data_IF_316774284939
#
_entry.id   IF_316774284939
#
_cell.length_a   1.000
_cell.length_b   1.000
_cell.length_c   1.000
_cell.angle_alpha   90.00
_cell.angle_beta   90.00
_cell.angle_gamma   90.00
#
_symmetry.space_group_name_H-M   'P 1'
#
loop_
_entity.id
_entity.type
_entity.pdbx_description
1 polymer ?
#
# COMPACT_ATOMS: atom_id res chain seq x y z
N UNK A 1 28.54 7.13 -10.19
CA UNK A 1 29.54 6.27 -9.58
C UNK A 1 29.09 5.70 -8.69
N UNK A 2 28.57 4.06 -8.61
CA UNK A 2 28.81 2.79 -8.21
C UNK A 2 27.43 2.68 -8.08
N UNK A 3 26.33 1.83 -9.09
CA UNK A 3 26.22 0.52 -9.28
C UNK A 3 25.65 -0.39 -8.32
N UNK A 4 24.90 -1.56 -9.21
CA UNK A 4 23.82 -2.12 -8.58
C UNK A 4 24.40 -3.19 -8.72
N UNK A 5 23.64 -4.58 -7.41
CA UNK A 5 23.31 -5.57 -7.61
C UNK A 5 22.36 -5.95 -7.04
N UNK A 6 21.26 -6.57 -7.78
CA UNK A 6 20.07 -7.27 -7.69
C UNK A 6 20.07 -8.61 -7.20
N UNK A 7 19.21 -8.78 -6.06
CA UNK A 7 18.54 -10.22 -5.81
C UNK A 7 17.11 -10.13 -5.36
N UNK A 8 16.53 -10.30 -5.70
CA UNK A 8 15.97 -11.71 -6.49
C UNK A 8 15.01 -12.24 -5.09
N UNK A 9 13.79 -11.92 -4.90
CA UNK A 9 12.98 -12.73 -3.56
C UNK A 9 11.75 -12.79 -4.38
N UNK A 10 11.25 -14.15 -4.99
CA UNK A 10 10.20 -14.49 -5.44
C UNK A 10 9.34 -14.59 -3.99
N UNK A 11 7.72 -14.23 -5.05
CA UNK A 11 6.34 -14.59 -4.44
C UNK A 11 6.86 -16.01 -3.36
N UNK A 12 6.94 -16.56 -2.47
CA UNK A 12 6.50 -17.67 -2.02
C UNK A 12 5.59 -17.16 -0.80
N UNK A 13 4.60 -17.77 -1.66
CA UNK A 13 2.96 -18.06 -0.09
C UNK A 13 3.59 -18.67 0.25
N UNK A 14 3.34 -17.77 2.04
CA UNK A 14 3.23 -18.21 3.04
C UNK A 14 2.07 -19.06 3.45
N UNK A 15 1.81 -20.58 2.84
CA UNK A 15 0.94 -20.90 3.32
C UNK A 15 0.59 -20.69 4.96
N UNK A 16 -0.50 -20.48 5.67
CA UNK A 16 -0.45 -20.47 6.90
C UNK A 16 -0.85 -21.76 7.41
N UNK A 17 0.32 -22.52 7.86
CA UNK A 17 0.73 -23.66 8.77
C UNK A 17 -0.69 -23.61 9.73
N UNK A 18 -1.28 -24.98 10.20
CA UNK A 18 -2.59 -24.39 10.74
C UNK A 18 -1.56 -25.10 12.23
N UNK A 19 -1.50 -23.85 13.44
CA UNK A 19 -1.06 -23.77 14.61
C UNK A 19 -1.69 -25.37 14.99
N UNK A 20 -1.57 -26.20 14.98
CA UNK A 20 -1.82 -27.22 15.74
C UNK A 20 -1.77 -27.14 17.32
N UNK A 21 -2.41 -26.42 18.09
CA UNK A 21 -2.47 -26.33 19.39
C UNK A 21 -2.88 -27.79 19.82
N UNK A 22 -1.75 -29.13 19.43
CA UNK A 22 -1.82 -30.08 20.02
C UNK A 22 -2.32 -30.06 21.57
N UNK A 23 -3.19 -30.09 22.31
CA UNK A 23 -3.07 -30.36 23.65
C UNK A 23 -2.90 -32.01 23.78
N UNK A 24 -1.70 -31.91 24.10
CA UNK A 24 -1.07 -33.26 24.71
C UNK A 24 -2.31 -33.49 26.02
N UNK A 25 -3.07 -34.34 25.45
CA UNK A 25 -3.87 -35.35 26.65
C UNK A 25 -2.70 -35.79 27.91
N UNK A 26 -2.92 -35.23 28.85
CA UNK A 26 -1.98 -35.85 29.55
C UNK A 26 -2.71 -37.14 30.05
N UNK A 27 -2.31 -37.93 29.60
CA UNK A 27 -2.90 -39.79 29.98
C UNK A 27 -2.34 -39.64 31.45
N UNK A 28 -3.49 -40.11 32.20
CA UNK A 28 -3.32 -40.01 34.09
C UNK A 28 -2.72 -41.52 34.22
N UNK A 29 -1.40 -41.80 33.44
CA UNK A 29 -0.09 -42.86 34.06
C UNK A 29 0.80 -42.12 34.34
N UNK A 30 0.96 -41.16 35.94
CA UNK A 30 2.00 -40.86 36.26
C UNK A 30 1.66 -39.94 37.58
N UNK A 31 0.83 -41.20 38.56
CA UNK A 31 0.12 -41.12 39.69
C UNK A 31 1.66 -41.70 39.96
N UNK A 32 2.25 -40.91 40.71
CA UNK A 32 3.98 -41.73 41.37
C UNK A 32 3.55 -43.02 41.76
N UNK A 33 3.59 -44.15 41.57
CA UNK A 33 4.01 -45.40 42.65
C UNK A 33 4.65 -44.87 43.82
N UNK A 34 4.25 -45.03 44.98
CA UNK A 34 5.07 -44.64 46.15
C UNK A 34 6.43 -45.33 46.18
N UNK A 35 7.21 -44.92 45.88
CA UNK A 35 9.09 -45.92 46.24
C UNK A 35 8.55 -46.50 47.24
N UNK A 36 8.33 -48.18 47.00
CA UNK A 36 8.36 -48.93 48.23
C UNK A 36 9.69 -48.20 48.75
N UNK A 37 9.45 -47.98 50.17
CA UNK A 37 11.03 -48.51 51.05
C UNK A 37 11.54 -49.57 51.02
N UNK A 38 12.43 -50.24 50.31
CA UNK A 38 13.54 -51.61 50.27
C UNK A 38 14.13 -51.19 51.58
N UNK A 39 13.36 -50.85 52.80
CA UNK A 39 14.29 -51.08 54.06
C UNK A 39 13.76 -52.22 54.54
N UNK A 40 15.09 -53.55 55.01
CA UNK A 40 15.06 -54.63 55.59
C UNK A 40 14.18 -54.09 57.04
N UNK A 41 13.12 -54.52 57.32
CA UNK A 41 12.28 -54.29 58.47
C UNK A 41 13.07 -55.33 59.65
N UNK A 42 13.97 -56.27 59.10
CA UNK A 42 14.79 -57.15 59.94
C UNK A 42 15.72 -56.14 60.83
N UNK A 43 16.03 -55.10 61.39
CA UNK A 43 16.09 -54.27 62.44
C UNK A 43 15.69 -53.86 63.39
N UNK A 44 13.96 -53.46 62.88
CA UNK A 44 13.65 -53.18 64.00
C UNK A 44 12.12 -53.71 64.82
N UNK A 45 12.43 -54.98 64.63
CA UNK A 45 11.71 -55.60 65.10
C UNK A 45 12.81 -56.69 65.87
N UNK A 46 14.03 -56.73 65.75
CA UNK A 46 14.97 -57.69 66.00
C UNK A 46 15.14 -58.06 67.82
N UNK A 47 14.20 -57.33 68.76
CA UNK A 47 13.95 -57.56 69.91
C UNK A 47 12.87 -58.60 69.86
N UNK A 48 11.70 -58.29 68.97
CA UNK A 48 10.79 -59.12 69.04
C UNK A 48 10.86 -60.63 68.67
N UNK A 49 11.72 -60.84 67.54
CA UNK A 49 12.51 -61.78 66.99
C UNK A 49 13.71 -62.39 68.08
N UNK A 50 14.18 -61.79 68.75
CA UNK A 50 15.30 -62.72 69.87
C UNK A 50 13.98 -62.85 71.18
N UNK A 51 13.40 -62.62 71.53
CA UNK A 51 12.43 -62.95 72.41
C UNK A 51 11.90 -63.80 71.94
N UNK A 52 10.88 -63.91 70.71
CA UNK A 52 10.34 -65.46 69.91
C UNK A 52 11.11 -66.85 69.99
N UNK A 53 12.58 -66.46 69.93
CA UNK A 53 13.75 -67.40 70.04
C UNK A 53 13.35 -68.01 71.93
N UNK A 54 13.86 -66.84 72.44
CA UNK A 54 14.08 -66.69 73.70
C UNK A 54 12.95 -67.63 74.67
N UNK A 55 11.58 -68.23 73.95
CA UNK A 55 10.61 -68.38 74.33
C UNK A 55 10.55 -69.46 74.30
N UNK A 56 11.38 -70.43 73.27
CA UNK A 56 11.31 -71.49 72.61
C UNK A 56 12.08 -72.39 73.10
N UNK A 57 13.18 -71.97 74.37
CA UNK A 57 14.03 -72.72 75.18
C UNK A 57 13.37 -73.64 76.01
N UNK A 58 13.11 -74.57 76.23
CA UNK A 58 12.68 -75.36 77.62
C UNK A 58 13.83 -75.48 78.75
N UNK A 59 14.77 -74.70 79.00
CA UNK A 59 15.58 -74.50 79.81
C UNK A 59 15.42 -73.34 81.08
N UNK A 60 14.60 -72.29 80.31
CA UNK A 60 14.73 -71.06 81.13
C UNK A 60 14.08 -70.88 82.83
N UNK A 61 14.45 -70.05 83.45
CA UNK A 61 14.13 -70.33 85.18
C UNK A 61 12.38 -69.22 84.70
N UNK A 62 11.99 -69.47 85.49
CA UNK A 62 10.83 -68.47 85.55
C UNK A 62 10.90 -67.53 85.51
N UNK A 63 11.93 -67.00 86.66
CA UNK A 63 12.22 -65.40 86.66
C UNK A 63 12.76 -64.60 85.20
N UNK A 64 13.28 -65.51 84.66
CA UNK A 64 13.78 -64.95 82.99
C UNK A 64 12.58 -65.06 81.75
N UNK A 65 11.70 -65.78 81.96
CA UNK A 65 10.62 -65.87 81.23
C UNK A 65 9.45 -64.68 81.72
N UNK A 66 9.71 -64.23 83.03
CA UNK A 66 8.82 -62.65 83.52
C UNK A 66 9.37 -62.11 82.78
N UNK A 67 10.79 -61.49 82.61
CA UNK A 67 11.10 -60.29 82.31
C UNK A 67 11.21 -60.41 80.38
N UNK A 68 11.19 -61.53 80.04
CA UNK A 68 11.22 -62.00 78.36
C UNK A 68 9.53 -61.10 77.85
N UNK A 69 8.47 -61.17 79.32
CA UNK A 69 7.24 -61.27 78.84
C UNK A 69 6.70 -59.59 79.17
N UNK A 70 7.48 -59.27 79.88
CA UNK A 70 7.56 -57.64 80.70
C UNK A 70 8.36 -57.08 79.06
N UNK A 71 9.43 -56.79 79.08
CA UNK A 71 9.85 -56.71 77.38
C UNK A 71 9.16 -56.80 76.17
N UNK A 72 8.33 -58.24 75.81
CA UNK A 72 7.44 -57.97 74.77
C UNK A 72 6.08 -57.36 75.10
N UNK A 73 6.08 -57.37 76.06
CA UNK A 73 4.82 -56.39 76.49
C UNK A 73 5.38 -54.81 76.08
N UNK A 74 6.13 -54.23 76.97
CA UNK A 74 6.92 -52.89 76.70
C UNK A 74 6.68 -52.62 75.49
N UNK A 75 7.24 -53.26 74.35
CA UNK A 75 7.48 -53.56 72.94
C UNK A 75 6.34 -53.46 71.89
N UNK A 76 5.39 -54.27 72.09
CA UNK A 76 4.04 -54.33 71.80
C UNK A 76 3.11 -52.70 72.15
N UNK A 77 3.47 -52.48 73.57
CA UNK A 77 2.49 -51.14 73.78
C UNK A 77 3.48 -49.92 73.17
N UNK A 78 4.50 -50.03 72.74
CA UNK A 78 5.35 -48.85 72.24
C UNK A 78 5.20 -49.10 70.70
N UNK A 79 4.92 -50.42 70.05
CA UNK A 79 4.09 -50.26 68.29
C UNK A 79 2.64 -49.53 68.49
N UNK A 80 1.75 -50.42 69.56
CA UNK A 80 0.55 -49.63 69.61
C UNK A 80 0.40 -48.82 69.29
N UNK A 81 1.14 -47.69 70.81
CA UNK A 81 1.38 -46.00 70.60
C UNK A 81 1.64 -45.60 68.79
N UNK A 82 2.81 -45.93 68.40
CA UNK A 82 2.84 -45.68 66.97
C UNK A 82 1.95 -45.89 66.08
N UNK A 83 1.30 -47.24 66.24
CA UNK A 83 0.04 -47.14 65.25
C UNK A 83 -1.06 -46.06 65.46
N UNK A 84 -1.43 -45.51 66.80
CA UNK A 84 -1.87 -44.77 66.97
C UNK A 84 -1.66 -43.62 66.19
N UNK A 85 -0.74 -42.75 66.52
CA UNK A 85 0.09 -41.77 65.87
C UNK A 85 -0.47 -41.96 64.58
N UNK A 86 0.48 -42.59 63.91
CA UNK A 86 0.28 -42.73 62.78
C UNK A 86 -1.30 -42.87 61.71
N UNK A 87 -2.52 -43.27 62.66
CA UNK A 87 -3.62 -43.00 62.26
C UNK A 87 -4.34 -41.42 62.88
N UNK A 88 -3.42 -40.64 63.43
CA UNK A 88 -3.73 -39.43 64.13
C UNK A 88 -3.00 -38.68 62.49
N UNK A 89 -1.73 -38.77 62.23
CA UNK A 89 -1.73 -38.11 61.17
C UNK A 89 -1.92 -38.56 60.13
N UNK A 90 -2.58 -39.66 59.92
CA UNK A 90 -3.09 -39.89 58.65
C UNK A 90 -4.68 -39.23 58.65
N UNK A 91 -5.28 -39.02 59.27
CA UNK A 91 -6.61 -38.49 59.68
C UNK A 91 -6.53 -36.91 59.04
N UNK A 92 -5.58 -36.45 59.98
CA UNK A 92 -5.44 -34.92 60.11
C UNK A 92 -4.81 -34.66 58.26
N UNK A 93 -3.96 -35.85 58.13
CA UNK A 93 -3.57 -35.60 56.46
C UNK A 93 -4.83 -35.82 55.22
N UNK A 94 -5.65 -36.64 55.61
CA UNK A 94 -6.90 -36.89 55.04
C UNK A 94 -7.94 -35.02 55.06
N UNK A 95 -7.65 -34.79 56.07
CA UNK A 95 -8.15 -33.55 56.34
C UNK A 95 -7.97 -32.38 55.11
N UNK A 96 -6.64 -32.26 54.86
CA UNK A 96 -5.69 -31.68 54.75
C UNK A 96 -5.71 -31.66 53.35
N UNK A 97 -5.56 -32.81 52.76
CA UNK A 97 -6.35 -32.99 51.06
C UNK A 97 -7.66 -32.27 51.16
N UNK A 98 -8.97 -33.07 51.69
CA UNK A 98 -9.88 -32.89 51.50
C UNK A 98 -9.90 -31.50 51.34
N UNK A 99 -9.82 -30.54 52.18
CA UNK A 99 -10.11 -29.08 52.39
C UNK A 99 -8.89 -28.44 51.17
N UNK A 100 -7.68 -29.49 50.59
CA UNK A 100 -7.14 -28.69 48.92
C UNK A 100 -7.58 -29.29 48.25
N UNK A 101 -8.79 -30.00 47.94
CA UNK A 101 -9.52 -30.31 46.38
C UNK A 101 -10.54 -29.72 47.23
N UNK A 102 -11.13 -29.31 47.97
CA UNK A 102 -12.48 -28.13 47.63
C UNK A 102 -11.95 -27.03 47.33
N UNK A 103 -10.86 -26.55 47.74
CA UNK A 103 -10.10 -25.54 46.98
C UNK A 103 -9.83 -25.38 45.86
N UNK A 104 -9.34 -26.26 44.87
CA UNK A 104 -8.88 -26.75 44.09
C UNK A 104 -9.96 -26.61 42.89
N UNK A 105 -10.93 -26.96 43.65
CA UNK A 105 -12.24 -26.99 42.74
C UNK A 105 -13.08 -25.80 43.02
N UNK A 106 -13.21 -24.84 43.63
CA UNK A 106 -13.47 -23.69 44.04
C UNK A 106 -12.24 -22.93 42.80
N UNK A 107 -11.47 -22.50 42.91
CA UNK A 107 -10.21 -22.12 41.86
C UNK A 107 -10.49 -22.81 40.51
N UNK A 108 -11.02 -23.83 40.09
CA UNK A 108 -11.15 -24.48 38.83
C UNK A 108 -12.60 -24.05 38.47
N UNK A 109 -13.35 -23.54 39.40
CA UNK A 109 -14.86 -22.79 38.92
C UNK A 109 -14.59 -21.44 38.39
N UNK A 110 -13.77 -20.66 39.49
CA UNK A 110 -13.24 -19.60 39.19
C UNK A 110 -12.64 -19.44 37.82
N UNK A 111 -12.31 -19.87 37.42
CA UNK A 111 -11.36 -20.39 36.11
C UNK A 111 -12.01 -20.26 35.22
N UNK A 112 -12.89 -21.33 35.27
CA UNK A 112 -13.79 -21.36 34.03
C UNK A 112 -14.57 -20.18 33.49
N UNK A 113 -15.06 -19.99 34.80
CA UNK A 113 -15.84 -18.07 34.55
C UNK A 113 -14.80 -17.53 33.78
N UNK A 114 -14.10 -17.29 34.19
CA UNK A 114 -13.07 -15.93 34.02
C UNK A 114 -12.44 -16.28 32.25
N UNK A 115 -12.36 -17.70 32.12
CA UNK A 115 -12.01 -18.20 30.57
C UNK A 115 -13.44 -18.02 29.82
N UNK A 116 -14.40 -17.87 30.06
CA UNK A 116 -15.85 -18.06 29.14
C UNK A 116 -15.77 -15.95 28.91
N UNK A 117 -15.74 -15.78 29.87
CA UNK A 117 -15.64 -14.03 29.99
C UNK A 117 -14.40 -13.35 29.09
N UNK A 118 -13.14 -14.04 29.21
CA UNK A 118 -12.13 -13.67 27.79
C UNK A 118 -12.64 -14.52 26.49
N UNK A 119 -13.08 -15.26 26.63
CA UNK A 119 -13.52 -15.57 25.26
C UNK A 119 -14.69 -15.15 24.63
N UNK A 120 -15.21 -14.56 25.03
CA UNK A 120 -17.14 -13.10 24.39
C UNK A 120 -16.09 -11.58 24.23
N UNK A 121 -14.36 -11.74 25.60
CA UNK A 121 -14.19 -10.15 25.02
C UNK A 121 -13.46 -10.26 23.85
N UNK A 122 -12.62 -11.03 23.56
CA UNK A 122 -12.08 -11.95 22.48
C UNK A 122 -12.71 -12.10 20.89
N UNK A 123 -14.00 -12.67 21.55
CA UNK A 123 -15.16 -12.78 20.44
C UNK A 123 -15.07 -11.13 19.54
N UNK A 124 -15.66 -10.41 20.86
CA UNK A 124 -16.09 -8.45 20.27
C UNK A 124 -15.12 -8.18 19.71
N UNK A 125 -13.69 -8.05 20.20
CA UNK A 125 -12.62 -7.63 20.06
C UNK A 125 -12.18 -8.06 18.43
N UNK A 126 -12.69 -9.26 17.80
CA UNK A 126 -11.85 -9.85 16.58
C UNK A 126 -13.20 -9.34 15.75
N UNK A 127 -14.25 -9.01 15.79
CA UNK A 127 -15.31 -8.13 15.41
C UNK A 127 -15.26 -6.89 15.04
N UNK A 128 -14.51 -6.36 16.13
CA UNK A 128 -14.29 -4.85 16.26
C UNK A 128 -13.28 -4.25 14.91
N UNK A 129 -12.07 -5.56 15.45
CA UNK A 129 -10.96 -5.37 14.28
C UNK A 129 -11.63 -5.23 13.15
N UNK A 130 -12.18 -6.31 12.77
CA UNK A 130 -12.95 -6.40 10.94
C UNK A 130 -13.41 -5.41 10.64
N UNK A 131 -14.24 -4.88 11.08
CA UNK A 131 -14.84 -3.27 11.30
C UNK A 131 -14.01 -1.95 11.14
N UNK A 132 -12.79 -2.43 11.66
CA UNK A 132 -12.43 -0.79 11.70
C UNK A 132 -11.20 -1.43 10.27
N UNK A 133 -11.12 -2.91 10.29
CA UNK A 133 -10.21 -2.39 8.52
C UNK A 133 -10.78 -2.20 7.82
N UNK A 134 -12.16 -2.79 7.33
CA UNK A 134 -13.27 -2.63 6.42
C UNK A 134 -13.54 -1.20 6.38
N UNK A 135 -13.72 -0.45 7.46
CA UNK A 135 -13.85 1.01 7.23
C UNK A 135 -12.40 1.64 6.60
N UNK A 136 -11.20 1.25 7.24
CA UNK A 136 -9.54 1.78 6.68
C UNK A 136 -9.31 1.62 5.39
N UNK A 137 -9.98 0.55 4.62
CA UNK A 137 -10.20 0.35 3.49
C UNK A 137 -10.90 0.91 2.25
N UNK A 138 -12.87 0.97 3.00
CA UNK A 138 -12.99 1.71 2.07
C UNK A 138 -12.74 3.44 2.02
N UNK A 139 -12.16 3.54 3.02
CA UNK A 139 -11.94 4.93 3.56
C UNK A 139 -10.47 5.13 2.81
N UNK A 140 -9.63 4.49 2.76
CA UNK A 140 -8.84 4.81 1.31
C UNK A 140 -8.54 4.51 0.04
N UNK A 141 -9.97 3.87 -0.15
CA UNK A 141 -10.23 3.68 -1.74
C UNK A 141 -10.98 4.86 -1.60
N UNK A 142 -11.74 5.36 -1.09
CA UNK A 142 -12.60 6.73 -0.88
C UNK A 142 -11.41 8.10 -1.20
N UNK A 143 -10.25 7.99 -0.69
CA UNK A 143 -10.01 9.05 -0.30
C UNK A 143 -8.83 8.84 -1.46
N UNK A 144 -7.97 8.12 -2.48
CA UNK A 144 -7.38 7.88 -3.38
C UNK A 144 -8.76 8.46 -4.21
N UNK A 145 -10.13 8.09 -4.93
CA UNK A 145 -10.67 8.55 -5.55
C UNK A 145 -11.07 9.83 -5.37
N UNK A 146 -11.15 10.59 -4.13
CA UNK A 146 -11.60 11.80 -4.48
C UNK A 146 -10.11 12.77 -4.54
N UNK A 147 -8.82 12.53 -4.03
CA UNK A 147 -7.42 12.77 -4.80
C UNK A 147 -7.48 12.98 -6.28
N UNK A 148 -7.50 11.32 -7.07
CA UNK A 148 -7.58 11.78 -8.58
C UNK A 148 -8.95 12.48 -8.93
N UNK A 149 -9.76 12.68 -8.61
CA UNK A 149 -11.06 13.80 -9.08
C UNK A 149 -10.94 14.99 -8.59
N UNK A 150 -9.94 15.24 -8.13
CA UNK A 150 -9.51 16.71 -7.25
C UNK A 150 -8.11 17.42 -8.59
N UNK A 151 -7.77 16.52 -8.25
CA UNK A 151 -6.76 16.55 -9.32
C UNK A 151 -6.93 16.76 -10.94
N UNK A 152 -7.60 15.78 -11.73
CA UNK A 152 -8.39 15.92 -12.68
C UNK A 152 -9.44 17.49 -12.59
N UNK A 153 -9.39 17.95 -11.60
CA UNK A 153 -10.71 19.25 -11.45
C UNK A 153 -9.94 20.06 -11.64
N UNK A 154 -8.70 20.59 -10.81
CA UNK A 154 -8.05 21.67 -10.63
C UNK A 154 -7.09 21.36 -11.98
N UNK A 155 -6.61 20.71 -12.55
CA UNK A 155 -5.94 20.59 -14.15
C UNK A 155 -6.94 21.64 -15.07
N UNK A 156 -8.27 20.62 -15.66
CA UNK A 156 -9.12 21.45 -16.01
C UNK A 156 -9.30 22.62 -15.97
N UNK A 157 -9.37 23.25 -14.30
CA UNK A 157 -9.78 24.73 -14.67
C UNK A 157 -8.44 25.38 -14.36
N UNK A 158 -7.40 24.90 -14.44
CA UNK A 158 -6.11 25.92 -14.97
C UNK A 158 -6.35 25.58 -16.42
N UNK A 159 -7.10 24.91 -16.96
CA UNK A 159 -7.22 25.02 -18.39
C UNK A 159 -7.77 26.54 -18.92
N UNK A 160 -8.74 26.09 -18.43
CA UNK A 160 -10.09 26.90 -19.01
C UNK A 160 -9.53 28.75 -18.62
N UNK A 161 -9.01 28.83 -17.18
CA UNK A 161 -8.54 30.33 -16.33
C UNK A 161 -7.32 30.55 -17.91
N UNK A 162 -6.22 29.20 -18.06
CA UNK A 162 -5.18 29.90 -19.01
C UNK A 162 -5.86 30.31 -20.81
N UNK A 163 -6.64 29.81 -21.03
CA UNK A 163 -7.60 29.75 -22.52
C UNK A 163 -8.37 31.58 -21.86
N UNK A 164 -8.97 31.61 -20.83
CA UNK A 164 -9.55 32.99 -20.83
C UNK A 164 -8.60 33.61 -20.58
N UNK A 165 -7.62 33.73 -20.20
CA UNK A 165 -6.11 34.65 -19.96
C UNK A 165 -5.90 35.23 -21.31
N UNK A 166 -5.37 34.06 -22.01
CA UNK A 166 -5.03 33.97 -23.30
C UNK A 166 -5.89 34.84 -24.30
N UNK A 167 -7.59 34.93 -24.42
CA UNK A 167 -8.38 35.52 -24.80
C UNK A 167 -8.24 37.47 -24.50
N UNK A 168 -8.37 37.54 -23.24
CA UNK A 168 -8.08 38.55 -22.40
C UNK A 168 -7.26 39.76 -23.20
N UNK A 169 -5.52 38.72 -23.00
CA UNK A 169 -4.58 39.41 -23.23
C UNK A 169 -4.88 39.61 -25.22
N UNK A 170 -5.06 38.31 -25.96
CA UNK A 170 -5.05 38.45 -27.16
C UNK A 170 -5.80 40.13 -27.60
N UNK A 171 -6.91 40.22 -27.17
CA UNK A 171 -7.74 41.25 -27.52
C UNK A 171 -7.29 42.66 -26.97
N UNK A 172 -6.21 43.04 -26.14
CA UNK A 172 -5.42 43.96 -25.69
C UNK A 172 -4.19 44.02 -26.67
N UNK A 173 -3.38 43.17 -27.35
CA UNK A 173 -2.28 43.55 -28.27
C UNK A 173 -2.35 44.49 -28.93
N UNK A 174 -1.50 44.92 -28.98
CA UNK A 174 -1.10 46.64 -30.28
C UNK A 174 -0.23 45.72 -31.45
N UNK A 175 0.32 45.07 -31.11
CA UNK A 175 1.38 44.56 -32.42
C UNK A 175 1.06 42.77 -32.54
N UNK A 176 1.68 42.40 -33.51
CA UNK A 176 1.92 40.46 -33.81
C UNK A 176 2.91 40.34 -33.31
N UNK A 177 3.84 40.97 -32.94
CA UNK A 177 5.13 40.38 -31.84
C UNK A 177 4.66 40.15 -30.32
N UNK A 178 3.90 41.18 -29.91
CA UNK A 178 2.86 40.86 -28.43
C UNK A 178 2.24 39.79 -28.70
N UNK A 179 1.36 39.33 -29.66
CA UNK A 179 0.13 38.30 -29.88
C UNK A 179 1.43 36.40 -29.82
N UNK A 180 2.34 37.34 -30.38
CA UNK A 180 3.49 35.91 -30.47
C UNK A 180 3.71 35.55 -28.72
N UNK A 181 4.07 36.99 -28.42
CA UNK A 181 4.74 36.58 -26.91
C UNK A 181 3.33 35.60 -26.11
N UNK A 182 2.24 35.94 -25.96
CA UNK A 182 0.89 35.90 -25.15
C UNK A 182 0.73 34.50 -25.36
N UNK A 183 0.61 34.20 -26.84
CA UNK A 183 0.67 32.65 -27.36
C UNK A 183 1.57 31.74 -26.70
N UNK A 184 2.74 32.06 -26.91
CA UNK A 184 3.84 31.11 -26.64
C UNK A 184 4.39 31.45 -25.01
N UNK A 185 3.56 32.01 -23.87
CA UNK A 185 3.39 32.13 -22.72
C UNK A 185 2.18 31.42 -22.25
N UNK A 186 1.11 31.13 -23.03
CA UNK A 186 -0.09 30.33 -22.90
C UNK A 186 0.30 28.90 -22.73
N UNK A 187 1.25 28.45 -23.79
CA UNK A 187 1.67 27.16 -24.41
C UNK A 187 2.27 26.91 -23.38
N UNK A 188 3.51 27.30 -22.79
CA UNK A 188 4.66 27.12 -21.42
C UNK A 188 3.38 26.19 -20.87
N UNK A 189 2.39 26.92 -20.00
CA UNK A 189 1.49 26.48 -18.90
C UNK A 189 0.80 25.75 -19.11
N UNK A 190 0.30 25.22 -20.94
CA UNK A 190 -0.52 24.07 -20.93
C UNK A 190 0.07 23.17 -21.34
N UNK A 191 1.24 23.22 -21.64
CA UNK A 191 2.04 22.27 -22.31
C UNK A 191 3.86 22.28 -21.75
N UNK A 192 3.90 21.97 -20.22
CA UNK A 192 4.58 22.32 -19.49
C UNK A 192 5.52 21.26 -19.92
N UNK A 193 5.52 19.89 -20.52
CA UNK A 193 6.18 18.53 -20.46
C UNK A 193 6.32 18.64 -21.90
N UNK A 194 5.66 19.37 -22.61
CA UNK A 194 5.54 19.24 -24.14
C UNK A 194 6.63 20.45 -24.95
N UNK A 195 7.26 20.02 -26.13
CA UNK A 195 7.97 21.50 -26.91
C UNK A 195 6.82 21.55 -28.36
N UNK A 196 7.22 23.13 -28.85
CA UNK A 196 6.28 22.97 -29.94
C UNK A 196 7.08 24.52 -30.52
N UNK A 197 6.10 25.25 -32.01
CA UNK A 197 6.20 26.18 -32.60
C UNK A 197 5.05 26.60 -33.13
N UNK A 198 5.06 28.33 -33.41
CA UNK A 198 3.77 28.93 -34.18
C UNK A 198 4.81 29.09 -35.47
N UNK A 199 3.81 29.17 -36.77
CA UNK A 199 4.59 29.47 -37.79
C UNK A 199 3.68 30.21 -38.84
N UNK A 200 3.90 31.50 -39.28
CA UNK A 200 3.02 32.27 -40.17
C UNK A 200 3.34 32.02 -41.76
N UNK A 201 2.55 31.61 -42.41
CA UNK A 201 2.45 32.26 -44.11
C UNK A 201 2.99 33.37 -44.28
N UNK A 202 3.96 33.36 -45.29
CA UNK A 202 4.41 34.65 -46.22
C UNK A 202 2.93 34.99 -46.72
N UNK A 203 3.26 36.16 -47.68
CA UNK A 203 2.27 36.99 -48.51
C UNK A 203 2.13 36.04 -49.82
N UNK A 204 3.26 35.17 -49.83
CA UNK A 204 3.05 34.47 -51.62
C UNK A 204 2.58 32.57 -51.33
N UNK A 205 1.96 32.64 -49.71
CA UNK A 205 1.09 31.53 -49.20
C UNK A 205 1.81 30.14 -49.28
N UNK A 206 3.51 30.44 -49.59
CA UNK A 206 3.72 29.27 -50.12
C UNK A 206 5.10 28.57 -49.33
N UNK A 207 5.44 29.81 -48.00
CA UNK A 207 6.52 29.55 -47.23
C UNK A 207 5.80 29.78 -45.76
N UNK A 208 6.16 29.15 -44.98
CA UNK A 208 5.91 29.28 -43.19
C UNK A 208 7.16 29.15 -42.36
N UNK A 209 7.00 30.45 -42.02
CA UNK A 209 8.41 31.04 -40.87
C UNK A 209 7.52 31.13 -39.43
N UNK A 210 8.31 30.51 -38.71
CA UNK A 210 8.69 30.13 -37.75
C UNK A 210 9.36 31.39 -36.75
N UNK A 211 7.78 32.40 -35.99
CA UNK A 211 7.72 33.23 -35.37
C UNK A 211 7.78 33.20 -33.84
N UNK A 212 7.83 31.53 -33.41
CA UNK A 212 8.07 31.42 -31.48
C UNK A 212 7.98 29.99 -31.45
N UNK A 213 8.73 29.94 -30.41
CA UNK A 213 9.16 28.41 -30.31
C UNK A 213 8.68 28.28 -28.31
N UNK A 214 8.59 26.96 -27.93
CA UNK A 214 8.36 26.76 -26.34
C UNK A 214 9.09 25.22 -26.44
N UNK A 215 9.17 24.68 -25.18
CA UNK A 215 9.52 23.49 -24.75
C UNK A 215 11.04 23.60 -24.86
N UNK A 216 11.87 22.35 -24.52
CA UNK A 216 12.89 21.92 -24.65
C UNK A 216 13.48 21.17 -25.86
N UNK A 217 12.86 21.69 -27.30
CA UNK A 217 13.62 21.18 -28.26
C UNK A 217 14.50 22.30 -29.13
N UNK A 218 15.45 22.00 -29.57
CA UNK A 218 16.52 22.79 -30.86
C UNK A 218 15.97 22.37 -32.25
N UNK A 219 15.00 23.50 -32.39
CA UNK A 219 14.60 23.62 -34.29
C UNK A 219 15.50 24.41 -34.99
N UNK A 220 16.07 23.21 -35.82
CA UNK A 220 17.39 23.97 -36.81
C UNK A 220 16.60 24.40 -38.28
N UNK A 221 15.57 24.29 -38.69
CA UNK A 221 15.11 24.92 -39.55
C UNK A 221 13.84 26.21 -39.40
N UNK A 222 13.85 27.12 -39.30
CA UNK A 222 13.17 28.26 -39.06
C UNK A 222 11.57 28.42 -40.10
N UNK A 223 12.15 28.58 -41.42
CA UNK A 223 11.13 28.27 -42.86
C UNK A 223 11.25 27.54 -43.60
N UNK A 224 9.90 26.95 -44.11
CA UNK A 224 10.00 25.65 -44.89
C UNK A 224 8.40 25.76 -45.53
N UNK A 225 8.57 25.23 -46.54
CA UNK A 225 7.31 25.25 -47.99
C UNK A 225 6.42 24.65 -47.11
N UNK A 226 5.25 24.85 -47.46
CA UNK A 226 3.72 24.66 -47.00
C UNK A 226 3.48 23.29 -47.63
N UNK A 227 4.01 22.86 -48.61
CA UNK A 227 3.99 21.20 -49.07
C UNK A 227 4.25 20.38 -47.83
N UNK A 228 5.37 20.39 -46.97
CA UNK A 228 6.20 19.79 -45.60
C UNK A 228 4.53 19.71 -44.80
N UNK A 229 3.64 20.39 -44.73
CA UNK A 229 2.87 20.38 -43.89
C UNK A 229 1.52 19.64 -44.27
N UNK A 230 1.18 18.67 -43.80
CA UNK A 230 -0.13 17.79 -44.08
C UNK A 230 -1.41 18.96 -43.72
N UNK A 231 -0.95 19.21 -42.57
CA UNK A 231 -2.37 20.34 -41.81
C UNK A 231 -2.03 21.31 -42.77
N UNK A 232 -1.89 22.44 -42.71
CA UNK A 232 -1.27 23.47 -43.94
C UNK A 232 -2.08 22.89 -45.43
N UNK A 233 -1.78 21.79 -45.79
CA UNK A 233 -2.06 21.21 -47.01
C UNK A 233 -3.85 21.05 -46.94
N UNK A 234 -4.12 20.77 -46.57
CA UNK A 234 -5.16 20.19 -46.03
C UNK A 234 -6.50 20.88 -45.44
N UNK A 235 -5.77 22.55 -45.34
CA UNK A 235 -6.56 22.95 -44.07
C UNK A 235 -7.47 22.37 -42.46
N UNK A 236 -6.71 20.96 -42.34
CA UNK A 236 -7.26 20.40 -41.36
C UNK A 236 -6.17 20.03 -40.30
N UNK A 237 -6.19 19.72 -38.95
CA UNK A 237 -5.67 19.14 -37.98
C UNK A 237 -4.77 17.98 -38.58
N UNK A 238 -3.19 17.67 -38.47
CA UNK A 238 -2.66 16.31 -38.67
C UNK A 238 -2.61 15.96 -37.53
N UNK A 239 -2.81 14.54 -37.13
CA UNK A 239 -2.28 13.97 -35.54
C UNK A 239 -1.37 12.59 -35.85
N UNK A 240 -0.06 12.94 -35.56
CA UNK A 240 0.62 11.57 -35.88
C UNK A 240 0.94 11.06 -33.85
N UNK A 241 -0.01 10.05 -34.05
CA UNK A 241 -0.18 9.57 -32.56
C UNK A 241 0.88 8.79 -32.68
N UNK A 242 0.92 7.85 -33.25
CA UNK A 242 2.08 7.09 -33.54
C UNK A 242 2.91 6.95 -35.09
N UNK A 243 4.35 7.35 -34.88
CA UNK A 243 4.60 7.31 -35.90
C UNK A 243 5.37 6.38 -37.01
N UNK A 244 4.84 4.89 -36.33
CA UNK A 244 4.99 4.05 -37.00
C UNK A 244 3.96 3.46 -38.18
N UNK A 245 2.43 3.94 -37.74
CA UNK A 245 1.34 3.97 -38.27
C UNK A 245 1.12 5.09 -39.43
N UNK A 246 0.95 6.58 -38.52
CA UNK A 246 0.45 7.16 -39.03
C UNK A 246 1.99 8.26 -39.74
N UNK A 247 1.78 9.02 -41.15
CA UNK A 247 2.82 9.58 -41.89
C UNK A 247 3.09 10.42 -41.38
N UNK A 248 4.79 10.96 -41.09
CA UNK A 248 5.28 12.03 -39.98
C UNK A 248 5.19 13.24 -41.41
N UNK A 249 5.04 14.31 -40.69
CA UNK A 249 5.37 15.73 -41.39
C UNK A 249 6.40 16.09 -41.87
N UNK A 250 6.81 16.00 -43.00
CA UNK A 250 8.47 16.47 -43.22
C UNK A 250 8.80 17.64 -42.50
N UNK A 251 8.29 18.32 -42.47
CA UNK A 251 9.02 19.24 -40.95
C UNK A 251 8.89 18.84 -39.58
N UNK A 252 8.31 18.11 -39.06
CA UNK A 252 8.21 17.46 -37.76
C UNK A 252 9.05 16.54 -37.10
N UNK A 253 10.04 16.01 -37.35
CA UNK A 253 11.15 15.68 -36.54
C UNK A 253 11.22 15.35 -36.11
N UNK A 254 10.15 14.31 -35.64
CA UNK A 254 9.07 13.26 -34.46
C UNK A 254 10.04 12.07 -34.52
N UNK A 255 10.78 11.86 -33.11
CA UNK A 255 11.39 10.21 -32.66
C UNK A 255 10.46 8.97 -32.40
N UNK A 256 11.14 8.13 -32.74
CA UNK A 256 10.18 6.84 -32.60
C UNK A 256 9.11 6.77 -31.97
N UNK A 257 8.87 7.51 -30.50
CA UNK A 257 8.40 7.46 -29.37
C UNK A 257 7.38 8.41 -28.61
N UNK A 258 7.57 9.48 -30.20
CA UNK A 258 6.87 10.74 -29.92
C UNK A 258 5.99 10.71 -30.63
N UNK A 259 4.87 11.47 -29.89
CA UNK A 259 3.62 12.00 -30.98
C UNK A 259 3.47 13.57 -31.34
N UNK A 260 2.93 14.03 -32.18
CA UNK A 260 2.73 15.18 -32.93
C UNK A 260 1.55 15.63 -33.25
N UNK A 261 1.42 17.25 -32.97
CA UNK A 261 -0.09 17.74 -33.56
C UNK A 261 0.54 18.74 -34.33
N UNK A 262 -0.31 18.66 -35.59
CA UNK A 262 0.14 20.00 -36.67
C UNK A 262 -1.51 20.51 -37.00
N UNK A 263 -1.77 21.71 -36.51
CA UNK A 263 -3.38 22.53 -36.41
C UNK A 263 -2.72 24.01 -37.06
N UNK A 264 -3.65 23.99 -37.89
CA UNK A 264 -3.68 25.06 -39.38
C UNK A 264 -4.22 26.28 -38.40
N UNK A 265 -3.97 27.34 -38.46
CA UNK A 265 -4.41 28.41 -37.92
C UNK A 265 -5.05 29.26 -38.87
N UNK A 266 -6.76 28.88 -38.88
CA UNK A 266 -7.26 29.44 -40.33
C UNK A 266 -8.79 30.21 -39.61
N UNK A 267 -8.48 31.45 -40.34
CA UNK A 267 -9.66 32.76 -40.27
C UNK A 267 -9.80 32.65 -41.43
N UNK A 268 -11.51 33.47 -41.32
CA UNK A 268 -12.27 33.89 -42.43
C UNK A 268 -12.41 32.70 -43.62
N UNK A 269 -11.98 31.10 -43.34
CA UNK A 269 -11.64 30.34 -44.40
C UNK A 269 -9.94 30.40 -44.66
N UNK A 270 -9.66 31.21 -44.26
CA UNK A 270 -8.13 30.65 -44.82
C UNK A 270 -6.88 30.79 -43.94
N UNK A 271 -5.87 29.92 -44.45
CA UNK A 271 -5.21 29.27 -43.62
C UNK A 271 -3.88 30.48 -43.14
N UNK A 272 -3.43 30.97 -42.15
CA UNK A 272 -2.63 31.89 -41.99
C UNK A 272 -1.20 31.81 -41.71
N UNK A 273 -0.99 30.00 -41.13
CA UNK A 273 -0.28 30.00 -40.68
C UNK A 273 -0.50 28.40 -39.67
N UNK A 274 0.34 27.48 -38.85
CA UNK A 274 0.62 26.41 -38.35
C UNK A 274 0.93 26.69 -36.85
N UNK A 275 -0.26 25.88 -36.41
CA UNK A 275 0.71 25.92 -34.89
C UNK A 275 1.32 23.93 -34.51
N UNK A 276 2.39 24.06 -34.62
CA UNK A 276 2.83 22.43 -33.91
C UNK A 276 3.42 22.33 -32.69
N UNK A 277 2.96 20.89 -32.15
CA UNK A 277 3.15 20.51 -30.89
C UNK A 277 3.81 18.92 -31.12
N UNK A 278 5.06 18.58 -29.93
CA UNK A 278 5.31 17.65 -30.04
C UNK A 278 5.28 17.22 -28.58
N UNK A 279 4.44 15.92 -28.67
CA UNK A 279 4.11 15.33 -27.22
C UNK A 279 5.51 14.69 -27.00
N UNK A 280 6.05 14.64 -25.80
CA UNK A 280 7.27 13.63 -24.86
C UNK A 280 5.87 12.38 -24.18
N UNK A 281 6.68 10.72 -24.36
CA UNK A 281 6.05 10.03 -24.07
C UNK A 281 6.55 10.67 -21.98
N UNK A 282 4.91 10.44 -21.31
CA UNK A 282 5.31 10.52 -20.16
C UNK A 282 6.25 10.06 -19.67
N UNK A 283 7.17 10.21 -18.27
CA UNK A 283 8.28 9.16 -17.72
C UNK A 283 7.43 8.09 -16.73
N UNK A 284 6.24 8.21 -16.14
CA UNK A 284 5.27 7.13 -15.80
C UNK A 284 4.63 5.82 -17.11
N UNK A 285 4.44 4.87 -16.66
CA UNK A 285 4.08 3.84 -17.10
C UNK A 285 2.48 3.78 -17.06
N UNK A 286 1.77 4.96 -17.87
CA UNK A 286 1.03 4.76 -18.56
C UNK A 286 0.14 3.37 -19.16
N UNK A 287 -1.42 3.42 -18.87
CA UNK A 287 -1.74 1.89 -19.88
C UNK A 287 -2.37 2.96 -21.38
N UNK A 288 -2.37 2.03 -22.50
CA UNK A 288 -2.78 2.44 -23.35
C UNK A 288 -3.93 3.14 -23.92
N UNK A 289 -4.68 3.34 -22.98
CA UNK A 289 -6.17 3.93 -22.57
C UNK A 289 -5.91 5.33 -21.87
N UNK A 290 -4.87 5.35 -21.10
CA UNK A 290 -4.79 6.93 -20.21
C UNK A 290 -3.77 7.43 -21.58
N UNK A 291 -3.08 7.18 -21.87
CA UNK A 291 -2.34 7.75 -23.17
C UNK A 291 -2.75 8.26 -24.08
N UNK A 292 -3.93 7.78 -24.76
CA UNK A 292 -4.94 7.86 -26.02
C UNK A 292 -5.85 8.85 -25.60
N UNK A 293 -6.54 8.68 -24.05
CA UNK A 293 -7.20 10.00 -23.35
C UNK A 293 -5.92 11.74 -23.05
N UNK A 294 -4.74 11.37 -22.28
CA UNK A 294 -4.16 12.38 -22.42
C UNK A 294 -4.05 12.91 -23.67
N UNK A 295 -3.87 12.20 -25.39
CA UNK A 295 -3.54 12.73 -26.58
C UNK A 295 -4.51 13.69 -27.07
N UNK A 296 -5.87 12.92 -26.58
CA UNK A 296 -7.30 13.91 -26.79
C UNK A 296 -7.43 14.87 -26.35
N UNK A 297 -7.06 14.94 -25.29
CA UNK A 297 -7.21 16.17 -24.24
C UNK A 297 -6.41 17.37 -24.82
N UNK A 298 -4.60 16.68 -24.77
CA UNK A 298 -3.76 17.67 -25.63
C UNK A 298 -4.37 18.46 -27.02
N UNK A 299 -4.96 17.43 -27.86
CA UNK A 299 -5.60 17.92 -28.89
C UNK A 299 -6.28 18.76 -28.79
N UNK A 300 -7.20 18.60 -28.53
CA UNK A 300 -9.26 19.49 -28.21
C UNK A 300 -8.16 20.73 -27.71
N UNK A 301 -7.28 21.03 -26.31
CA UNK A 301 -6.94 22.39 -26.28
C UNK A 301 -5.83 23.25 -26.99
N UNK A 302 -4.93 21.89 -27.86
CA UNK A 302 -4.46 22.80 -28.91
C UNK A 302 -5.23 23.37 -29.84
N UNK A 303 -6.36 22.82 -30.27
CA UNK A 303 -7.05 23.27 -31.49
C UNK A 303 -8.15 24.29 -31.04
N UNK A 304 -8.21 24.34 -29.88
CA UNK A 304 -8.77 25.42 -28.88
C UNK A 304 -8.14 26.85 -28.99
N UNK A 305 -6.38 26.66 -28.45
CA UNK A 305 -5.63 27.93 -29.09
C UNK A 305 -5.39 28.27 -30.30
N UNK A 306 -5.64 27.18 -31.38
CA UNK A 306 -5.07 27.73 -32.72
C UNK A 306 -6.38 28.62 -33.20
N UNK A 307 -7.71 28.43 -32.93
CA UNK A 307 -9.02 28.67 -33.47
C UNK A 307 -8.85 30.38 -33.09
N UNK A 308 -8.57 30.14 -31.20
CA UNK A 308 -8.57 31.69 -30.69
C UNK A 308 -7.58 32.94 -31.46
N UNK A 309 -6.42 31.83 -31.46
CA UNK A 309 -5.13 32.95 -31.81
C UNK A 309 -5.44 33.17 -33.28
N UNK A 310 -5.34 32.21 -34.10
CA UNK A 310 -5.96 32.95 -35.74
C UNK A 310 -7.21 33.87 -35.91
N UNK A 311 -8.28 33.61 -35.35
CA UNK A 311 -9.00 34.83 -35.19
C UNK A 311 -8.14 36.20 -34.44
N UNK A 312 -8.04 36.41 -33.52
CA UNK A 312 -7.56 37.30 -32.93
C UNK A 312 -6.17 38.14 -33.86
N UNK A 313 -5.28 37.53 -34.04
CA UNK A 313 -4.42 37.68 -35.19
C UNK A 313 -4.78 38.83 -36.34
N UNK A 314 -5.96 38.03 -37.25
CA UNK A 314 -6.85 38.74 -38.41
C UNK A 314 -7.68 39.86 -37.70
N UNK A 315 -8.59 39.92 -36.40
CA UNK A 315 -8.75 40.66 -35.96
C UNK A 315 -7.78 42.42 -36.04
N UNK A 316 -6.65 41.99 -35.62
CA UNK A 316 -5.76 42.39 -35.12
C UNK A 316 -4.93 43.31 -36.29
N UNK A 317 -4.66 42.17 -37.56
CA UNK A 317 -4.37 42.90 -38.84
C UNK A 317 -5.53 43.77 -39.28
N UNK A 318 -6.40 43.40 -39.64
CA UNK A 318 -7.48 44.19 -40.13
C UNK A 318 -7.72 45.31 -39.18
N UNK A 319 -7.27 45.57 -37.81
CA UNK A 319 -7.44 46.88 -37.16
C UNK A 319 -6.48 47.90 -37.65
N UNK A 320 -5.17 46.99 -37.48
CA UNK A 320 -4.02 48.10 -38.29
C UNK A 320 -4.23 48.61 -39.84
N UNK A 321 -4.83 48.05 -40.21
CA UNK A 321 -5.00 47.98 -41.80
C UNK A 321 -5.79 49.21 -41.84
N UNK A 322 -6.88 49.51 -41.13
CA UNK A 322 -8.12 50.41 -41.31
C UNK A 322 -7.66 52.19 -40.13
N UNK A 323 -6.85 52.00 -39.08
CA UNK A 323 -5.63 52.60 -38.52
C UNK A 323 -4.74 53.21 -40.00
N UNK A 324 -4.54 52.72 -40.47
CA UNK A 324 -3.47 53.43 -41.63
C UNK A 324 -3.82 54.01 -42.93
N UNK A 325 -5.62 53.46 -43.42
CA UNK A 325 -5.99 54.27 -43.81
C UNK A 325 -7.48 55.18 -43.42
N UNK A 326 -7.03 55.15 -42.13
CA UNK A 326 -7.98 56.35 -41.49
C UNK A 326 -6.88 57.46 -41.34
N UNK A 327 -5.72 57.25 -40.56
CA UNK A 327 -4.43 58.26 -40.19
C UNK A 327 -3.55 58.72 -41.67
N UNK A 328 -3.32 57.94 -42.42
CA UNK A 328 -2.67 57.82 -43.88
C UNK A 328 -3.23 58.32 -45.02
N UNK A 329 -3.89 60.10 -44.62
CA UNK A 329 -4.11 60.70 -45.62
C UNK A 329 -2.77 61.21 -46.53
N UNK A 330 -2.50 61.12 -47.64
CA UNK A 330 -0.99 61.86 -48.82
C UNK A 330 -0.73 63.50 -47.84
#
# INVERSE_FOLDING_TARGET
MGRIIETGESDREEESEPVHLCLRQATPEKIMKPDKPEVPYKGKYSLLENLRESFSDPSLSQDTLRENGYALAEEYATILQQLVQLAEVSDTNQRKLLNADFKIQEQQEQLKRKNVRLELEIAEHIELRKQLQQRTKELTVTNNRLTKTINELTQRNLEIITLQQLGEFLQACESEEETFHVLISSCRRLFPADAGYISLLDDSMKMLRVVGFWGERSYKQLEFDQQRCWAVRRGKMHAVQDPQITPICPHAQVGSDESSLCVPMTAHGQVIGMMHLLIRPGEEKQTEREQQQLFEAKQRLFVNMADRYAMSLIDLRLRETLKIQLFGIP
#
